data_IF_480050144378
#
_entry.id   IF_480050144378
#
_cell.length_a   1.000
_cell.length_b   1.000
_cell.length_c   1.000
_cell.angle_alpha   90.00
_cell.angle_beta   90.00
_cell.angle_gamma   90.00
#
_symmetry.space_group_name_H-M   'P 1'
#
loop_
_entity.id
_entity.type
_entity.pdbx_description
1 polymer ?
#
# COMPACT_ATOMS: atom_id res chain seq x y z
N UNK A 1 -40.64 0.44 21.74
CA UNK A 1 -39.94 1.41 20.21
C UNK A 1 -38.06 1.03 20.68
N UNK A 2 -37.93 1.60 22.19
CA UNK A 2 -36.41 1.24 22.44
C UNK A 2 -35.67 -0.53 21.57
N UNK A 3 -36.21 -1.24 22.40
CA UNK A 3 -36.04 -2.69 22.18
C UNK A 3 -35.87 -3.34 20.58
N UNK A 4 -36.50 -2.79 19.86
CA UNK A 4 -36.38 -2.76 18.03
C UNK A 4 -35.07 -1.93 17.89
N UNK A 5 -34.88 -0.94 18.57
CA UNK A 5 -33.82 -0.07 17.99
C UNK A 5 -32.37 -0.51 18.24
N UNK A 6 -32.24 -1.05 18.97
CA UNK A 6 -31.36 -1.58 19.84
C UNK A 6 -31.11 -2.70 19.06
N UNK A 7 -31.50 -3.81 18.91
CA UNK A 7 -31.49 -5.03 17.78
C UNK A 7 -31.11 -4.76 16.60
N UNK A 8 -31.83 -3.67 15.73
CA UNK A 8 -31.49 -2.90 13.88
C UNK A 8 -29.77 -2.28 14.32
N UNK A 9 -29.69 -1.84 15.37
CA UNK A 9 -28.03 -0.85 15.48
C UNK A 9 -27.46 -2.48 15.40
N UNK A 10 -27.45 -3.45 16.95
CA UNK A 10 -26.65 -4.65 17.34
C UNK A 10 -26.78 -5.41 15.81
N UNK A 11 -27.66 -5.56 14.43
CA UNK A 11 -27.54 -6.39 13.58
C UNK A 11 -27.02 -5.58 12.75
N UNK A 12 -26.69 -4.64 12.77
CA UNK A 12 -25.76 -3.61 11.42
C UNK A 12 -24.56 -3.74 11.78
N UNK A 13 -24.32 -3.65 13.01
CA UNK A 13 -22.82 -3.41 13.46
C UNK A 13 -22.19 -4.50 13.25
N UNK A 14 -23.46 -6.15 13.68
CA UNK A 14 -22.28 -7.16 13.65
C UNK A 14 -22.00 -7.81 12.15
N UNK A 15 -23.06 -7.47 11.22
CA UNK A 15 -22.74 -7.53 10.04
C UNK A 15 -21.90 -6.66 9.54
N UNK A 16 -21.74 -5.80 9.74
CA UNK A 16 -20.46 -4.76 9.32
C UNK A 16 -18.82 -5.02 9.30
N UNK A 17 -18.96 -5.94 10.77
CA UNK A 17 -17.48 -6.46 11.33
C UNK A 17 -17.75 -8.05 11.00
N UNK A 18 -18.49 -8.19 10.89
CA UNK A 18 -18.18 -9.89 9.49
C UNK A 18 -18.01 -9.90 8.38
N UNK A 19 -18.63 -8.83 7.94
CA UNK A 19 -18.16 -8.63 6.43
C UNK A 19 -16.60 -8.40 6.61
N UNK A 20 -15.81 -6.70 7.33
CA UNK A 20 -14.95 -6.52 7.29
C UNK A 20 -13.98 -8.21 7.37
N UNK A 21 -14.18 -8.40 8.46
CA UNK A 21 -13.10 -9.94 8.74
C UNK A 21 -13.32 -10.76 7.40
N UNK A 22 -14.45 -10.95 7.16
CA UNK A 22 -14.69 -11.95 5.96
C UNK A 22 -13.70 -11.19 4.65
N UNK A 23 -14.02 -10.08 4.31
CA UNK A 23 -13.25 -9.32 3.38
C UNK A 23 -11.58 -9.39 3.39
N UNK A 24 -11.17 -9.54 4.36
CA UNK A 24 -9.65 -9.52 5.52
C UNK A 24 -9.50 -10.52 4.87
N UNK A 25 -9.82 -11.93 5.46
CA UNK A 25 -9.60 -13.29 4.92
C UNK A 25 -9.37 -13.49 3.83
N UNK A 26 -10.47 -13.19 2.74
CA UNK A 26 -10.77 -13.19 1.79
C UNK A 26 -9.98 -12.44 0.79
N UNK A 27 -9.42 -11.44 0.65
CA UNK A 27 -8.05 -10.50 0.37
C UNK A 27 -6.75 -11.06 1.09
N UNK A 28 -6.72 -11.60 2.22
CA UNK A 28 -5.21 -12.48 2.44
C UNK A 28 -5.12 -13.38 1.31
N UNK A 29 -6.35 -14.37 1.19
CA UNK A 29 -6.01 -15.71 0.60
C UNK A 29 -5.67 -15.62 -0.55
N UNK A 30 -6.43 -14.37 -1.33
CA UNK A 30 -6.33 -14.40 -2.82
C UNK A 30 -4.56 -13.76 -3.37
N UNK A 31 -4.46 -12.85 -1.95
CA UNK A 31 -2.96 -12.27 -1.89
C UNK A 31 -2.30 -13.91 -1.89
N UNK A 32 -2.35 -14.56 -0.81
CA UNK A 32 -1.31 -15.94 -0.47
C UNK A 32 -1.16 -16.79 -2.02
N UNK A 33 -2.46 -17.01 -2.44
CA UNK A 33 -2.88 -17.69 -3.85
C UNK A 33 -2.02 -16.64 -5.26
N UNK A 34 -2.04 -15.72 -5.28
CA UNK A 34 -1.46 -14.83 -6.29
C UNK A 34 0.12 -14.41 -6.25
N UNK A 35 0.86 -14.72 -5.02
CA UNK A 35 1.57 -14.56 -4.25
C UNK A 35 2.40 -15.68 -4.19
N UNK A 36 2.35 -17.39 -4.78
CA UNK A 36 2.95 -18.19 -4.56
C UNK A 36 4.39 -18.25 -4.93
N UNK A 37 5.44 -17.85 -5.50
CA UNK A 37 6.77 -17.48 -5.05
C UNK A 37 7.05 -17.46 -3.44
N UNK A 38 6.58 -16.21 -3.45
CA UNK A 38 6.79 -15.99 -1.68
C UNK A 38 5.99 -16.68 -0.90
N UNK A 39 4.78 -17.18 -0.88
CA UNK A 39 4.21 -18.09 -0.11
C UNK A 39 4.54 -19.37 0.13
N UNK A 40 5.28 -20.20 -0.75
CA UNK A 40 6.12 -21.47 -0.62
C UNK A 40 7.51 -21.28 0.01
N UNK A 41 7.99 -20.30 -0.45
CA UNK A 41 9.56 -19.83 0.56
C UNK A 41 9.00 -19.62 2.27
N UNK A 42 8.13 -19.19 2.77
CA UNK A 42 7.59 -18.97 3.71
C UNK A 42 6.84 -20.03 4.53
N UNK A 43 6.48 -21.30 3.75
CA UNK A 43 5.53 -22.25 3.88
C UNK A 43 6.84 -23.54 4.33
N UNK A 44 7.32 -23.16 3.26
CA UNK A 44 9.14 -24.23 3.09
C UNK A 44 9.77 -23.62 4.05
N UNK A 45 9.98 -23.00 4.26
CA UNK A 45 10.74 -22.21 5.78
C UNK A 45 12.80 -22.06 5.26
N UNK A 46 12.55 -21.74 4.01
CA UNK A 46 13.96 -21.69 3.19
C UNK A 46 14.64 -20.96 4.47
N UNK A 47 16.06 -21.02 4.56
CA UNK A 47 16.61 -20.49 5.19
C UNK A 47 17.40 -18.54 4.29
N UNK A 48 16.95 -17.74 5.80
CA UNK A 48 16.91 -16.31 5.15
C UNK A 48 18.58 -16.03 4.61
N UNK A 49 19.21 -16.68 4.86
CA UNK A 49 20.63 -17.01 4.30
C UNK A 49 20.08 -16.96 2.58
N UNK A 50 19.42 -17.42 1.89
CA UNK A 50 18.83 -17.48 0.17
C UNK A 50 18.13 -16.01 0.29
N UNK A 51 18.92 -14.90 0.62
CA UNK A 51 18.24 -14.02 0.65
C UNK A 51 17.51 -13.10 -0.69
N UNK A 52 18.55 -14.01 -1.79
CA UNK A 52 18.03 -13.34 -3.23
C UNK A 52 17.09 -14.11 -3.71
N UNK A 53 16.72 -15.39 -3.24
CA UNK A 53 15.39 -16.21 -3.84
C UNK A 53 14.58 -15.06 -3.03
N UNK A 54 14.46 -14.96 -2.01
CA UNK A 54 13.09 -13.75 -0.96
C UNK A 54 13.23 -12.34 -2.01
N UNK A 55 14.43 -12.18 -2.23
CA UNK A 55 14.03 -10.75 -3.14
C UNK A 55 13.67 -10.95 -4.75
N UNK A 56 13.81 -11.93 -5.13
CA UNK A 56 13.31 -12.47 -6.69
C UNK A 56 12.01 -12.92 -5.91
N UNK A 57 11.55 -13.41 -4.88
CA UNK A 57 10.15 -13.87 -4.76
C UNK A 57 9.21 -12.29 -4.51
N UNK A 58 9.41 -11.64 -3.94
CA UNK A 58 9.21 -10.72 -3.35
C UNK A 58 8.60 -9.90 -4.49
N UNK A 59 9.71 -9.56 -5.48
CA UNK A 59 9.38 -8.85 -6.92
C UNK A 59 8.13 -9.48 -7.84
N UNK A 60 8.53 -11.23 -7.84
CA UNK A 60 7.13 -11.64 -8.98
C UNK A 60 5.98 -11.50 -8.25
N UNK A 61 5.89 -11.54 -6.86
CA UNK A 61 4.62 -11.36 -6.00
C UNK A 61 4.63 -9.60 -5.72
N UNK A 62 4.97 -8.38 -6.60
CA UNK A 62 4.56 -7.46 -6.29
C UNK A 62 3.02 -7.16 -6.85
N UNK A 63 2.30 -8.07 -7.81
CA UNK A 63 1.32 -7.38 -8.92
C UNK A 63 0.26 -8.12 -7.65
N UNK A 64 0.59 -8.77 -6.75
CA UNK A 64 -0.30 -9.83 -5.86
C UNK A 64 -0.29 -8.41 -4.53
N UNK A 65 0.19 -7.81 -4.48
CA UNK A 65 -0.26 -6.77 -3.22
C UNK A 65 -0.62 -5.35 -3.93
N UNK A 66 -0.18 -5.36 -4.96
CA UNK A 66 -0.88 -4.01 -5.73
C UNK A 66 -2.16 -4.31 -6.15
N UNK A 67 -3.27 -5.50 -6.29
CA UNK A 67 -4.26 -6.35 -6.15
C UNK A 67 -4.90 -5.94 -4.87
N UNK A 68 -4.31 -6.12 -3.60
CA UNK A 68 -4.75 -6.04 -2.64
C UNK A 68 -4.78 -4.34 -2.26
N UNK A 69 -4.24 -3.78 -2.68
CA UNK A 69 -4.46 -2.39 -2.04
C UNK A 69 -4.77 -1.52 -3.12
N UNK A 70 -5.74 -2.00 -4.48
CA UNK A 70 -6.20 -1.94 -5.34
C UNK A 70 -8.05 -1.86 -4.48
N UNK A 71 -8.18 -3.12 -3.56
CA UNK A 71 -9.44 -3.79 -2.95
C UNK A 71 -9.75 -2.77 -1.69
N UNK A 72 -8.43 -2.52 -1.15
CA UNK A 72 -8.44 -2.16 0.43
C UNK A 72 -8.73 -0.40 0.11
N UNK A 73 -8.28 0.15 -0.85
CA UNK A 73 -8.21 1.38 -1.54
C UNK A 73 -9.91 1.99 -1.77
N UNK A 74 -10.52 0.81 -2.42
CA UNK A 74 -12.16 1.50 -2.98
C UNK A 74 -13.28 0.17 -2.14
N UNK A 75 -12.42 -0.48 -0.90
CA UNK A 75 -13.46 -1.31 -0.23
C UNK A 75 -14.18 -0.53 1.04
N UNK A 76 -15.68 -0.49 0.60
CA UNK A 76 -16.61 0.76 1.51
C UNK A 76 -16.67 0.08 2.75
N UNK A 77 -16.56 -1.43 3.35
CA UNK A 77 -16.96 -2.15 4.30
C UNK A 77 -15.66 -1.77 5.15
N UNK A 78 -14.57 -1.21 5.13
CA UNK A 78 -13.58 -0.82 6.29
C UNK A 78 -13.42 0.84 6.43
N UNK A 79 -15.17 1.65 6.21
CA UNK A 79 -15.59 2.32 6.69
C UNK A 79 -14.90 4.01 6.70
N UNK A 80 -13.81 3.63 5.68
CA UNK A 80 -13.19 4.74 5.57
C UNK A 80 -14.17 5.81 4.63
N UNK A 81 -13.85 7.11 5.30
CA UNK A 81 -14.62 8.21 4.82
C UNK A 81 -13.83 8.42 3.31
N UNK A 82 -12.93 8.26 3.10
CA UNK A 82 -12.17 8.49 1.76
C UNK A 82 -12.63 7.52 1.12
N UNK A 83 -12.87 6.13 1.40
CA UNK A 83 -13.17 5.19 0.47
C UNK A 83 -15.09 5.76 0.16
N UNK A 84 -15.93 5.92 0.74
CA UNK A 84 -17.31 5.94 0.32
C UNK A 84 -17.42 7.61 -0.06
N UNK A 85 -16.33 8.45 0.01
CA UNK A 85 -16.09 10.00 -0.44
C UNK A 85 -16.19 9.76 -2.48
N UNK A 86 -14.95 9.20 -2.66
CA UNK A 86 -14.43 8.53 -3.96
C UNK A 86 -15.63 7.81 -4.50
N UNK A 87 -16.46 7.00 -4.05
CA UNK A 87 -17.36 6.08 -4.41
C UNK A 87 -18.78 7.15 -4.90
N UNK A 88 -19.34 7.67 -4.56
CA UNK A 88 -19.88 8.62 -3.95
C UNK A 88 -20.28 9.53 -5.30
N UNK A 89 -18.82 10.48 -5.00
CA UNK A 89 -18.28 11.41 -6.32
C UNK A 89 -17.79 10.82 -7.37
N UNK A 90 -18.07 9.27 -7.39
CA UNK A 90 -17.69 8.49 -8.87
C UNK A 90 -19.38 8.87 -9.60
N UNK A 91 -19.63 8.07 -8.54
CA UNK A 91 -21.07 7.60 -8.56
C UNK A 91 -21.91 8.41 -9.35
N UNK A 92 -22.28 10.16 -8.19
CA UNK A 92 -22.69 11.14 -8.99
C UNK A 92 -22.05 12.00 -10.26
N UNK A 93 -20.91 11.59 -10.75
CA UNK A 93 -20.91 11.89 -11.81
C UNK A 93 -20.16 10.96 -12.76
N UNK A 94 -20.64 10.32 -12.55
CA UNK A 94 -20.97 8.39 -13.80
C UNK A 94 -21.32 9.19 -15.11
N UNK A 95 -21.97 10.29 -15.28
CA UNK A 95 -22.73 10.75 -16.80
C UNK A 95 -21.69 11.63 -17.44
N UNK A 96 -20.89 12.12 -17.10
CA UNK A 96 -19.86 12.95 -17.19
C UNK A 96 -18.40 11.95 -18.06
N UNK A 97 -17.99 12.08 -18.62
CA UNK A 97 -17.11 11.28 -19.42
C UNK A 97 -15.66 11.21 -19.16
N UNK A 98 -15.53 12.53 -18.67
CA UNK A 98 -13.97 13.21 -18.27
C UNK A 98 -13.54 13.09 -17.07
N UNK A 99 -15.02 12.18 -16.17
CA UNK A 99 -14.78 11.85 -14.66
C UNK A 99 -14.59 10.69 -14.89
N UNK A 100 -13.07 10.41 -13.64
CA UNK A 100 -12.65 10.21 -13.27
C UNK A 100 -11.30 10.75 -14.65
N UNK A 101 -10.31 11.25 -14.68
CA UNK A 101 -9.28 12.23 -15.28
C UNK A 101 -8.84 10.81 -15.67
N UNK A 102 -7.79 10.78 -17.05
CA UNK A 102 -7.17 9.32 -17.52
C UNK A 102 -5.95 9.17 -16.26
N UNK A 103 -5.42 10.17 -15.69
CA UNK A 103 -4.65 9.60 -15.07
C UNK A 103 -4.61 9.00 -13.85
N UNK A 104 -6.37 9.07 -13.00
CA UNK A 104 -6.67 8.40 -11.72
C UNK A 104 -7.09 7.26 -12.21
N UNK A 105 -6.85 6.47 -11.04
CA UNK A 105 -7.64 4.88 -11.67
C UNK A 105 -9.14 4.89 -11.06
N UNK A 106 -9.85 4.25 -12.28
CA UNK A 106 -10.94 4.22 -12.05
C UNK A 106 -11.43 3.12 -10.17
N UNK A 107 -12.44 3.23 -9.69
CA UNK A 107 -13.25 2.53 -8.50
C UNK A 107 -12.91 1.02 -9.34
N UNK A 108 -11.93 0.37 -8.42
CA UNK A 108 -11.79 -1.10 -8.96
C UNK A 108 -12.92 -1.67 -8.58
N UNK A 109 -13.31 -1.66 -7.71
CA UNK A 109 -14.86 -2.39 -6.69
C UNK A 109 -15.86 -1.79 -7.37
N UNK A 110 -16.21 -2.17 -7.41
CA UNK A 110 -17.84 -1.49 -7.98
C UNK A 110 -19.10 -1.33 -6.44
N UNK A 111 -19.94 -0.20 -6.97
CA UNK A 111 -20.51 0.16 -5.70
C UNK A 111 -22.08 -0.78 -5.19
N UNK A 112 -22.26 -1.12 -6.71
CA UNK A 112 -23.75 -2.54 -6.40
C UNK A 112 -22.94 -3.38 -5.57
N UNK A 113 -21.98 -3.88 -5.58
CA UNK A 113 -21.81 -5.67 -4.81
C UNK A 113 -20.42 -5.64 -4.21
N UNK A 114 -20.73 -5.01 -3.31
CA UNK A 114 -19.81 -4.59 -1.54
C UNK A 114 -19.19 -6.31 -1.30
N UNK A 115 -19.93 -6.95 -1.09
CA UNK A 115 -19.15 -8.30 -1.44
C UNK A 115 -18.31 -9.38 -2.31
N UNK A 116 -18.50 -8.51 -3.51
CA UNK A 116 -17.84 -9.60 -4.39
C UNK A 116 -16.39 -9.02 -4.98
N UNK A 117 -15.22 -10.25 -4.56
CA UNK A 117 -14.18 -9.56 -4.15
C UNK A 117 -13.37 -10.45 -5.57
N UNK A 118 -13.58 -11.25 -5.61
CA UNK A 118 -12.93 -12.37 -6.72
C UNK A 118 -12.74 -11.52 -7.77
N UNK A 119 -14.25 -10.98 -8.75
CA UNK A 119 -13.31 -10.41 -10.31
C UNK A 119 -12.70 -9.32 -9.95
N UNK A 120 -13.35 -8.23 -9.16
CA UNK A 120 -12.39 -6.86 -8.76
C UNK A 120 -10.91 -7.16 -9.00
N UNK A 121 -10.64 -8.43 -8.08
CA UNK A 121 -9.32 -8.39 -7.45
C UNK A 121 -8.50 -8.93 -8.62
N UNK A 122 -8.80 -9.98 -9.22
CA UNK A 122 -8.25 -10.43 -10.91
C UNK A 122 -8.38 -9.13 -11.60
N UNK A 123 -8.97 -8.17 -12.25
CA UNK A 123 -9.30 -7.41 -12.73
C UNK A 123 -8.26 -6.76 -12.46
N UNK A 124 -7.80 -6.10 -11.14
CA UNK A 124 -6.88 -4.76 -10.41
C UNK A 124 -5.61 -5.83 -10.81
N UNK A 125 -5.03 -7.40 -10.71
CA UNK A 125 -4.34 -7.91 -10.46
C UNK A 125 -3.68 -7.76 -12.32
N UNK A 126 -4.31 -8.08 -13.29
CA UNK A 126 -4.15 -8.03 -14.73
C UNK A 126 -3.76 -6.79 -15.24
N UNK A 127 -4.74 -5.52 -14.48
CA UNK A 127 -4.34 -4.51 -14.71
C UNK A 127 -3.42 -3.68 -14.50
N UNK A 128 -2.92 -3.88 -12.93
CA UNK A 128 -1.15 -3.34 -12.42
C UNK A 128 -0.36 -4.29 -12.69
N UNK A 129 -0.35 -5.84 -13.42
CA UNK A 129 0.76 -6.73 -13.38
C UNK A 129 2.34 -6.21 -13.70
N UNK A 130 2.18 -5.52 -14.84
CA UNK A 130 3.38 -5.18 -15.77
C UNK A 130 4.07 -4.08 -14.69
N UNK A 131 3.51 -3.17 -14.06
CA UNK A 131 3.70 -1.96 -13.70
C UNK A 131 4.26 -2.00 -11.94
N UNK A 132 3.31 -2.82 -11.27
CA UNK A 132 3.50 -3.48 -9.69
C UNK A 132 4.82 -4.13 -9.95
N UNK A 133 4.74 -5.06 -11.18
CA UNK A 133 6.61 -6.04 -11.25
C UNK A 133 7.08 -4.90 -11.60
N UNK A 134 7.57 -4.10 -12.77
CA UNK A 134 8.49 -3.33 -12.93
C UNK A 134 8.64 -2.41 -11.18
N UNK A 135 8.25 -1.82 -10.50
CA UNK A 135 8.42 -1.20 -9.37
C UNK A 135 9.08 -2.79 -8.50
N UNK A 136 8.57 -3.70 -8.47
CA UNK A 136 8.77 -4.55 -7.78
C UNK A 136 10.37 -5.02 -7.77
N UNK A 137 10.88 -5.92 -9.20
CA UNK A 137 11.94 -5.70 -9.90
C UNK A 137 12.78 -4.31 -9.26
N UNK A 138 12.34 -3.23 -9.21
CA UNK A 138 13.09 -2.28 -8.91
C UNK A 138 13.81 -2.00 -7.62
N UNK A 139 12.88 -2.34 -6.63
CA UNK A 139 13.10 -2.07 -5.37
C UNK A 139 13.84 -3.45 -4.85
N UNK A 140 13.51 -4.37 -5.33
CA UNK A 140 14.14 -5.41 -4.72
C UNK A 140 15.33 -5.82 -5.92
N UNK A 141 15.54 -5.82 -6.79
CA UNK A 141 17.33 -5.49 -7.21
C UNK A 141 17.74 -4.23 -6.40
N UNK A 142 17.75 -3.56 -6.21
CA UNK A 142 18.18 -2.60 -4.92
C UNK A 142 18.32 -3.27 -3.56
N UNK A 143 17.21 -3.72 -3.21
CA UNK A 143 17.87 -4.55 -1.97
C UNK A 143 18.03 -5.77 -2.01
N UNK A 144 18.49 -6.62 -3.02
CA UNK A 144 19.32 -7.43 -3.28
C UNK A 144 20.98 -6.95 -3.24
N UNK A 145 21.25 -5.46 -4.19
CA UNK A 145 22.87 -5.50 -4.29
C UNK A 145 22.90 -4.80 -2.81
N UNK A 146 22.29 -4.03 -2.32
CA UNK A 146 22.67 -3.74 -0.41
C UNK A 146 22.65 -5.00 0.11
N UNK A 147 22.11 -6.31 -0.03
CA UNK A 147 21.93 -7.65 0.84
C UNK A 147 23.69 -8.08 0.16
N UNK A 148 24.12 -7.82 -0.91
CA UNK A 148 25.12 -8.70 -1.33
C UNK A 148 26.44 -7.06 -0.80
N UNK A 149 26.46 -6.19 -1.00
CA UNK A 149 27.07 -5.37 0.12
C UNK A 149 27.44 -5.94 1.41
N UNK A 150 25.98 -5.71 1.98
CA UNK A 150 26.08 -6.66 3.15
C UNK A 150 26.70 -7.92 3.70
N UNK A 151 26.95 -8.49 2.81
CA UNK A 151 27.81 -9.95 2.74
C UNK A 151 29.26 -9.58 2.38
N UNK A 152 29.49 -8.54 1.27
CA UNK A 152 30.91 -8.42 1.46
C UNK A 152 31.43 -7.84 2.40
N UNK A 153 30.96 -6.43 2.85
CA UNK A 153 31.08 -5.58 4.16
C UNK A 153 31.37 -6.47 5.50
N UNK A 154 31.03 -7.90 5.52
CA UNK A 154 31.34 -8.96 6.76
C UNK A 154 32.64 -9.37 6.43
N UNK A 155 33.10 -9.38 5.74
CA UNK A 155 34.92 -9.67 5.76
C UNK A 155 36.20 -8.76 6.10
N UNK A 156 35.70 -7.26 6.34
CA UNK A 156 36.28 -6.22 6.48
C UNK A 156 35.99 -5.82 7.83
N UNK A 157 37.30 -5.46 8.34
CA UNK A 157 37.48 -5.08 9.90
C UNK A 157 36.07 -3.77 10.19
N UNK A 158 36.28 -2.67 9.31
CA UNK A 158 35.60 -2.01 8.87
C UNK A 158 33.87 -2.36 8.74
N UNK A 159 33.35 -3.01 8.67
CA UNK A 159 31.90 -3.70 8.22
C UNK A 159 31.07 -3.32 9.37
N UNK A 160 31.35 -3.41 10.48
CA UNK A 160 30.77 -3.48 11.53
C UNK A 160 29.84 -1.88 11.94
N UNK A 161 30.65 -0.40 11.10
CA UNK A 161 30.19 0.50 11.40
C UNK A 161 29.17 1.03 9.98
N UNK A 162 29.35 -0.05 8.71
CA UNK A 162 28.74 0.20 7.73
C UNK A 162 26.93 -0.78 7.79
N UNK A 163 27.41 -2.11 8.49
CA UNK A 163 26.26 -3.12 8.64
C UNK A 163 25.02 -2.04 9.01
N UNK A 164 24.72 -1.23 10.16
CA UNK A 164 23.36 -0.70 10.11
C UNK A 164 22.89 0.05 8.69
N UNK A 165 24.00 0.79 8.87
CA UNK A 165 23.29 2.05 7.19
C UNK A 165 23.02 1.31 6.16
N UNK A 166 23.69 0.45 6.24
CA UNK A 166 22.68 -0.81 4.69
C UNK A 166 21.44 -1.28 5.00
N UNK A 167 21.19 -1.99 6.59
CA UNK A 167 20.33 -2.25 6.74
C UNK A 167 19.21 -1.21 6.71
N UNK A 168 18.99 0.19 7.39
CA UNK A 168 18.28 1.13 7.34
C UNK A 168 17.94 1.78 5.84
N UNK A 169 19.05 1.51 4.95
CA UNK A 169 18.72 1.90 3.44
C UNK A 169 17.95 0.90 2.29
N UNK A 170 18.45 -0.57 2.78
CA UNK A 170 17.17 -1.70 2.74
C UNK A 170 16.02 -1.90 3.25
N UNK A 171 15.87 -0.81 4.51
CA UNK A 171 14.30 -1.09 5.12
C UNK A 171 13.55 0.74 4.15
N UNK A 172 14.70 1.44 3.93
CA UNK A 172 13.77 2.46 3.56
C UNK A 172 13.29 2.04 2.04
N UNK A 173 14.44 1.08 0.89
CA UNK A 173 13.71 0.67 0.19
C UNK A 173 12.53 -0.54 0.34
N UNK A 174 12.24 -1.08 1.13
CA UNK A 174 11.14 -1.93 1.61
C UNK A 174 10.37 -1.42 1.65
N UNK A 175 10.04 0.09 1.90
CA UNK A 175 8.87 0.89 2.50
C UNK A 175 8.59 1.49 0.83
N UNK A 176 9.93 2.13 0.32
CA UNK A 176 9.40 2.50 -0.81
C UNK A 176 8.62 1.88 -1.81
N UNK A 177 9.17 0.13 -1.84
CA UNK A 177 8.44 -0.80 -2.66
C UNK A 177 6.36 -0.48 -2.02
N UNK A 178 6.22 -0.58 -1.00
CA UNK A 178 4.46 -0.55 -0.64
C UNK A 178 4.28 1.01 -0.91
N UNK A 179 4.91 2.11 -0.60
CA UNK A 179 4.06 3.07 -1.26
C UNK A 179 4.09 3.41 -2.33
N UNK A 180 5.44 2.55 -3.22
CA UNK A 180 4.96 2.89 -5.13
C UNK A 180 4.25 1.92 -5.32
N UNK A 181 3.49 1.08 -4.81
CA UNK A 181 2.67 0.25 -5.46
C UNK A 181 1.08 0.67 -4.82
N UNK A 182 0.93 1.74 -3.92
CA UNK A 182 0.06 2.55 -3.26
C UNK A 182 -0.03 3.36 -4.38
N UNK A 183 1.18 4.42 -4.72
CA UNK A 183 0.96 5.40 -6.02
C UNK A 183 0.71 4.74 -7.51
N UNK A 184 0.96 3.99 -7.47
CA UNK A 184 0.72 2.37 -9.09
C UNK A 184 -0.74 2.36 -8.98
N UNK A 185 -1.57 2.01 -7.67
CA UNK A 185 -2.69 2.22 -7.59
C UNK A 185 -3.69 2.81 -7.91
N UNK A 186 -3.41 4.15 -7.54
CA UNK A 186 -4.28 5.32 -7.45
C UNK A 186 -3.75 6.23 -9.11
N UNK A 187 -2.37 5.99 -9.52
CA UNK A 187 -1.61 6.47 -11.01
C UNK A 187 -1.47 5.80 -11.98
N UNK A 188 -2.80 4.51 -12.76
CA UNK A 188 -2.43 3.95 -13.63
C UNK A 188 -1.62 4.29 -14.40
N UNK A 189 -1.07 5.45 -15.37
CA UNK A 189 -0.42 5.50 -16.24
C UNK A 189 0.73 6.98 -15.52
N UNK A 190 1.10 6.48 -14.10
CA UNK A 190 2.12 6.98 -14.02
C UNK A 190 3.77 6.98 -14.22
N UNK A 191 4.39 7.84 -14.94
CA UNK A 191 5.95 7.46 -15.40
C UNK A 191 6.74 6.74 -14.40
N UNK A 192 7.24 5.11 -14.51
CA UNK A 192 7.98 4.94 -13.51
C UNK A 192 9.07 4.98 -12.60
N UNK A 193 9.69 6.07 -13.52
CA UNK A 193 10.96 7.41 -12.88
C UNK A 193 10.30 8.00 -11.77
N UNK A 194 9.46 9.03 -11.85
CA UNK A 194 8.73 9.75 -11.13
C UNK A 194 7.77 8.75 -10.07
N UNK A 195 7.27 7.81 -10.00
CA UNK A 195 7.02 7.11 -8.98
C UNK A 195 7.71 6.29 -8.42
N UNK A 196 9.50 6.40 -8.71
CA UNK A 196 10.54 5.64 -7.83
C UNK A 196 10.86 6.79 -7.09
N UNK A 197 11.39 7.64 -7.37
CA UNK A 197 12.08 8.80 -6.88
C UNK A 197 10.30 9.65 -5.72
N UNK A 198 8.76 9.69 -6.01
CA UNK A 198 8.28 9.96 -5.20
C UNK A 198 7.99 9.15 -3.87
N UNK A 199 8.21 8.38 -4.29
CA UNK A 199 7.84 6.62 -3.09
C UNK A 199 9.41 6.75 -2.18
N UNK A 200 10.72 6.80 -3.04
CA UNK A 200 11.95 7.24 -1.75
C UNK A 200 11.85 8.13 -1.27
N UNK A 201 11.78 9.57 -1.95
CA UNK A 201 11.67 10.91 -1.11
C UNK A 201 10.14 10.58 -0.17
N UNK A 202 8.98 10.41 -0.39
CA UNK A 202 8.29 10.03 0.87
C UNK A 202 8.28 9.15 2.17
N UNK A 203 9.31 7.80 1.90
CA UNK A 203 9.36 7.19 2.73
C UNK A 203 10.46 7.91 3.64
N UNK A 204 11.76 9.12 3.31
CA UNK A 204 12.48 9.34 3.99
C UNK A 204 11.34 10.84 4.78
N UNK A 205 10.60 11.36 4.03
CA UNK A 205 10.22 12.33 4.66
C UNK A 205 9.25 11.83 6.30
N UNK A 206 8.57 10.48 6.19
CA UNK A 206 7.56 10.31 7.54
C UNK A 206 8.23 9.15 7.88
N UNK A 207 9.44 9.35 8.55
CA UNK A 207 9.92 8.40 9.59
C UNK A 207 9.14 7.49 10.34
N UNK A 208 8.13 8.36 10.91
CA UNK A 208 7.46 7.85 11.99
C UNK A 208 6.90 6.35 11.55
N UNK A 209 6.09 6.90 10.12
CA UNK A 209 5.39 5.62 9.15
C UNK A 209 6.40 4.63 8.94
N UNK A 210 7.46 4.74 8.27
CA UNK A 210 8.42 4.11 8.34
C UNK A 210 8.81 3.37 9.47
N UNK A 211 8.93 3.37 10.56
CA UNK A 211 9.17 3.02 12.01
C UNK A 211 8.08 1.63 12.25
N UNK A 212 6.47 2.42 11.99
CA UNK A 212 5.47 1.49 12.07
C UNK A 212 5.24 0.52 11.11
N UNK A 213 5.67 0.65 9.90
CA UNK A 213 5.71 -0.38 8.85
C UNK A 213 7.03 -1.19 9.27
N UNK A 214 7.72 -1.11 9.34
CA UNK A 214 9.00 -1.79 9.28
C UNK A 214 8.78 -2.93 10.90
N UNK A 215 8.00 -2.22 11.78
CA UNK A 215 7.48 -3.33 13.32
C UNK A 215 6.39 -3.68 13.04
N UNK A 216 5.44 -3.83 11.88
CA UNK A 216 4.76 -4.95 11.56
C UNK A 216 5.67 -5.16 10.37
N UNK A 217 6.59 -5.24 9.78
CA UNK A 217 6.96 -6.15 8.60
C UNK A 217 8.18 -7.26 9.28
N UNK A 218 8.39 -6.71 10.38
CA UNK A 218 9.38 -7.31 11.51
C UNK A 218 8.44 -8.53 12.23
N UNK A 219 7.18 -8.02 12.55
CA UNK A 219 6.21 -8.82 13.54
C UNK A 219 5.64 -9.90 12.43
N UNK A 220 5.47 -9.75 11.16
CA UNK A 220 4.96 -10.96 10.60
C UNK A 220 5.67 -11.31 9.94
N UNK A 221 6.59 -11.33 9.49
CA UNK A 221 8.12 -12.29 9.35
C UNK A 221 8.48 -13.13 10.47
N UNK A 222 8.70 -12.38 11.81
CA UNK A 222 8.80 -13.19 12.68
C UNK A 222 7.37 -14.37 13.44
N UNK A 223 6.35 -13.66 13.13
CA UNK A 223 5.24 -14.57 13.07
C UNK A 223 5.26 -15.88 12.51
N UNK A 224 5.33 -15.28 10.92
CA UNK A 224 5.57 -16.73 9.90
C UNK A 224 6.83 -17.43 10.38
N UNK A 225 7.94 -17.15 10.73
CA UNK A 225 8.77 -18.06 11.18
C UNK A 225 8.59 -18.69 12.39
N UNK A 226 7.44 -18.90 13.15
CA UNK A 226 7.09 -19.55 15.09
C UNK A 226 5.86 -20.32 13.79
N UNK A 227 4.79 -20.02 13.35
CA UNK A 227 3.19 -20.79 13.16
C UNK A 227 3.18 -20.03 11.49
N UNK A 228 3.92 -20.66 10.48
CA UNK A 228 3.65 -20.43 9.68
C UNK A 228 2.31 -20.24 8.64
N UNK A 229 1.66 -21.26 9.08
CA UNK A 229 0.20 -21.69 8.21
C UNK A 229 -0.57 -20.63 9.37
N UNK A 230 -0.81 -20.22 10.56
CA UNK A 230 -1.64 -19.42 10.93
C UNK A 230 -1.18 -17.61 10.69
N UNK A 231 -0.61 -17.53 10.52
CA UNK A 231 -0.09 -16.05 10.15
C UNK A 231 -0.16 -15.75 8.77
N UNK A 232 -0.13 -16.82 8.13
CA UNK A 232 -0.16 -16.71 6.40
C UNK A 232 -1.85 -16.35 6.36
N UNK A 233 -2.34 -17.62 6.75
CA UNK A 233 -4.04 -17.63 6.45
C UNK A 233 -4.88 -16.70 7.11
N UNK A 234 -4.62 -15.97 8.85
CA UNK A 234 -5.26 -15.36 9.65
C UNK A 234 -4.42 -13.60 9.33
N UNK A 235 -3.11 -13.69 9.33
CA UNK A 235 -2.70 -12.24 9.34
C UNK A 235 -2.76 -11.60 8.58
N UNK A 236 -2.14 -12.52 7.11
CA UNK A 236 -1.98 -11.54 6.09
C UNK A 236 -2.39 -10.37 5.86
N UNK A 237 -3.92 -10.68 5.44
CA UNK A 237 -5.15 -9.71 5.29
C UNK A 237 -4.94 -8.51 6.66
N UNK A 238 -4.99 -9.47 7.63
CA UNK A 238 -4.99 -7.80 8.45
C UNK A 238 -3.68 -6.74 8.55
N UNK A 239 -2.43 -7.44 8.79
CA UNK A 239 -0.99 -7.24 8.53
C UNK A 239 -1.03 -6.11 7.64
N UNK A 240 -0.95 -6.72 6.41
CA UNK A 240 -1.26 -5.72 5.21
C UNK A 240 -1.74 -4.85 5.17
N UNK A 241 -3.21 -4.37 5.54
CA UNK A 241 -4.20 -3.24 5.71
C UNK A 241 -3.70 -2.61 6.34
N UNK A 242 -2.78 -3.12 7.90
CA UNK A 242 -1.69 -1.98 8.28
C UNK A 242 -0.65 -1.40 7.60
N UNK A 243 0.22 -1.80 7.15
CA UNK A 243 0.93 -1.46 6.38
C UNK A 243 0.57 -1.10 5.04
N UNK A 244 -0.60 -1.32 4.16
CA UNK A 244 -0.99 -0.03 3.05
C UNK A 244 -1.84 1.14 3.90
N UNK A 245 -2.28 1.35 5.06
CA UNK A 245 -2.59 2.14 5.30
C UNK A 245 -1.33 3.48 6.33
N UNK A 246 -0.01 2.87 6.07
CA UNK A 246 1.06 3.34 6.04
C UNK A 246 1.70 3.84 4.85
N UNK A 247 1.34 3.37 4.25
CA UNK A 247 1.96 3.63 2.52
C UNK A 247 1.11 4.92 2.15
N UNK A 248 -0.47 4.27 2.13
CA UNK A 248 -1.38 5.34 1.61
C UNK A 248 -1.31 6.83 2.51
N UNK A 249 -0.81 6.79 3.97
CA UNK A 249 -0.70 7.73 4.89
C UNK A 249 0.68 8.74 4.19
N UNK A 250 1.85 7.77 3.84
CA UNK A 250 2.60 8.71 3.30
C UNK A 250 2.61 8.98 2.13
N UNK A 251 1.94 8.42 1.06
CA UNK A 251 1.23 9.08 -0.36
C UNK A 251 0.36 9.92 -0.24
N UNK A 252 -0.42 10.24 0.64
CA UNK A 252 -1.84 11.21 0.60
C UNK A 252 -1.06 12.65 0.52
N UNK A 253 0.42 13.03 0.62
CA UNK A 253 0.79 14.32 0.66
C UNK A 253 0.86 14.56 -1.14
N UNK A 254 1.17 13.65 -1.96
CA UNK A 254 1.68 13.72 -3.21
C UNK A 254 -0.13 13.61 -3.80
N UNK A 255 -0.95 13.04 -3.28
CA UNK A 255 -2.37 13.25 -3.96
C UNK A 255 -3.04 14.56 -3.23
N UNK A 256 -3.23 15.00 -2.11
CA UNK A 256 -3.53 16.38 -2.11
C UNK A 256 -2.42 17.59 -2.91
N UNK A 257 -1.37 17.24 -3.22
CA UNK A 257 -0.83 18.39 -3.74
C UNK A 257 -0.76 17.95 -5.36
N UNK A 258 -1.53 16.81 -6.12
CA UNK A 258 -1.51 16.52 -7.53
C UNK A 258 -3.34 16.85 -7.51
N UNK A 259 -3.96 17.10 -6.34
CA UNK A 259 -5.21 17.44 -6.28
C UNK A 259 -5.32 19.09 -6.57
N UNK A 260 -4.48 19.27 -5.93
CA UNK A 260 -4.47 20.99 -5.78
C UNK A 260 -3.86 21.53 -7.37
N UNK A 261 -3.06 20.92 -7.98
CA UNK A 261 -2.13 21.16 -9.28
C UNK A 261 -3.40 21.03 -10.37
N UNK A 262 -4.08 20.34 -9.88
CA UNK A 262 -5.28 19.35 -11.07
C UNK A 262 -6.21 21.16 -11.03
N UNK A 263 -6.84 21.60 -10.33
CA UNK A 263 -7.34 22.81 -10.08
C UNK A 263 -9.20 22.32 -10.37
N UNK A 264 -9.34 21.32 -10.20
CA UNK A 264 -10.60 20.78 -10.64
C UNK A 264 -11.34 20.30 -8.92
N UNK A 265 -11.91 20.73 -8.72
CA UNK A 265 -12.55 20.82 -7.82
C UNK A 265 -13.22 19.42 -6.66
N UNK A 266 -14.11 18.76 -7.88
CA UNK A 266 -14.08 16.93 -7.58
C UNK A 266 -12.78 15.96 -7.17
N UNK A 267 -12.35 16.77 -7.46
CA UNK A 267 -10.45 15.74 -7.46
C UNK A 267 -9.76 16.63 -6.12
N UNK A 268 -9.95 17.86 -5.68
CA UNK A 268 -9.50 18.35 -4.91
C UNK A 268 -10.77 17.02 -3.83
N UNK A 269 -12.02 17.71 -3.70
CA UNK A 269 -13.06 16.99 -2.51
C UNK A 269 -12.95 15.56 -2.55
N UNK A 270 -12.11 14.70 -3.52
CA UNK A 270 -11.80 13.70 -3.52
C UNK A 270 -11.04 12.87 -1.81
N UNK A 271 -9.79 14.36 -2.47
CA UNK A 271 -8.54 14.00 -1.74
C UNK A 271 -8.04 15.29 -0.39
N UNK A 272 -9.43 15.56 0.04
CA UNK A 272 -9.47 16.86 0.52
C UNK A 272 -9.64 16.50 2.31
N UNK A 273 -10.22 15.26 2.45
CA UNK A 273 -10.30 14.62 4.20
C UNK A 273 -8.70 14.70 4.92
N UNK A 274 -7.22 14.92 3.99
CA UNK A 274 -6.70 15.61 4.92
C UNK A 274 -6.31 16.69 4.81
N UNK A 275 -6.84 17.42 3.80
CA UNK A 275 -6.57 19.01 3.75
C UNK A 275 -7.57 19.87 4.95
N UNK A 276 -8.93 19.21 5.54
CA UNK A 276 -9.52 19.56 6.45
C UNK A 276 -8.64 19.69 8.16
N UNK A 277 -7.26 18.66 7.98
CA UNK A 277 -6.18 19.46 9.50
C UNK A 277 -5.98 21.32 9.00
N UNK A 278 -6.81 21.70 8.64
CA UNK A 278 -6.65 23.23 8.25
C UNK A 278 -7.34 23.85 9.34
N UNK A 279 -7.74 22.98 10.38
CA UNK A 279 -7.95 23.28 11.87
C UNK A 279 -6.52 24.09 12.55
N UNK A 280 -5.38 23.35 12.21
CA UNK A 280 -4.28 23.93 12.52
C UNK A 280 -2.82 23.55 11.40
N UNK A 281 -2.94 25.04 11.12
CA UNK A 281 -2.32 25.78 10.08
C UNK A 281 -1.04 26.15 11.50
N UNK A 282 -0.05 25.21 11.32
CA UNK A 282 1.17 25.53 12.30
C UNK A 282 2.07 26.80 11.06
N UNK A 283 1.43 28.00 11.58
CA UNK A 283 2.45 29.28 11.57
C UNK A 283 4.27 28.27 11.68
N UNK A 284 4.73 27.99 10.16
CA UNK A 284 5.91 28.13 10.09
C UNK A 284 6.80 28.04 8.22
N UNK A 285 7.02 29.81 7.71
CA UNK A 285 7.56 29.78 6.51
C UNK A 285 9.22 29.26 6.35
N UNK A 286 9.54 27.98 6.60
CA UNK A 286 10.61 27.53 6.65
C UNK A 286 11.56 27.06 5.07
N UNK A 287 10.36 26.56 4.18
CA UNK A 287 10.91 25.85 3.48
C UNK A 287 10.35 25.81 2.08
N UNK A 288 10.46 27.30 1.43
CA UNK A 288 10.16 27.57 -0.39
C UNK A 288 11.92 27.33 -0.95
N UNK A 289 11.96 25.53 -1.02
CA UNK A 289 13.31 25.62 -1.81
C UNK A 289 12.72 23.98 -2.10
N UNK A 290 12.61 24.41 -3.49
CA UNK A 290 11.67 23.33 -4.39
C UNK A 290 10.70 23.66 -5.53
N UNK A 291 11.32 24.82 -5.87
CA UNK A 291 10.35 24.81 -6.95
C UNK A 291 11.35 25.15 -8.05
N UNK A 292 12.50 24.50 -7.69
CA UNK A 292 13.68 24.63 -9.12
C UNK A 292 13.90 23.59 -9.32
N UNK A 293 13.04 22.58 -9.55
CA UNK A 293 13.51 21.07 -10.41
C UNK A 293 12.87 20.45 -11.33
N UNK A 294 12.13 21.50 -11.81
CA UNK A 294 11.42 21.17 -13.58
C UNK A 294 11.54 22.25 -14.24
N UNK A 295 12.48 23.03 -13.99
CA UNK A 295 12.58 23.71 -15.83
C UNK A 295 14.02 22.67 -16.49
#
# INVERSE_FOLDING_TARGET
>A
MASSFSKQTFNKTFTTVANSIYLMLMVGWLTLLCALPLTVLFVLRVPLTFYPTYALALALSAPSFAAMFAIFRDQPTFNSRDAELRIKLYDDNLKDPNFPPDWIAKPYVPSDRVTAIFRPFFRAYKQLFLRALAVGFSCCLVIFAFGYDLQITQQFTWGAILMPVLVVVMAIFLQAYFVGLVIIVEYPKAKWLNVMKSAILLSVRRWLALIIALLVMVGFVWGVMWNPILVLLLGTGLIFYIEYSAARWQAQILFAQMAVESGDKRIRDMYSVGADAKSRRPKSSFWRGGADIMQ
#
